data_IF_067282983919
#
_entry.id   IF_067282983919
#
_cell.length_a   1.000
_cell.length_b   1.000
_cell.length_c   1.000
_cell.angle_alpha   90.00
_cell.angle_beta   90.00
_cell.angle_gamma   90.00
#
_symmetry.space_group_name_H-M   'P 1'
#
loop_
_entity.id
_entity.type
_entity.pdbx_description
1 polymer ?
#
# COMPACT_ATOMS: atom_id res chain seq x y z
N UNK A 1 9.55 9.73 17.92
CA UNK A 1 9.63 9.54 16.86
C UNK A 1 8.30 7.62 16.95
N UNK A 2 8.84 6.78 17.94
CA UNK A 2 7.95 6.06 18.70
C UNK A 2 6.12 6.17 19.10
N UNK A 3 6.15 7.46 19.96
CA UNK A 3 5.01 7.82 20.18
C UNK A 3 4.30 8.50 19.17
N UNK A 4 4.74 9.20 18.24
CA UNK A 4 4.24 9.21 16.85
C UNK A 4 3.66 8.13 16.14
N UNK A 5 4.25 7.25 15.66
CA UNK A 5 3.61 5.81 15.03
C UNK A 5 2.79 5.38 16.07
N UNK A 6 2.97 4.60 17.19
CA UNK A 6 2.12 4.87 18.06
C UNK A 6 0.66 4.85 18.26
N UNK A 7 0.56 6.62 18.12
CA UNK A 7 -0.80 7.00 17.85
C UNK A 7 -1.28 7.13 16.63
N UNK A 8 -0.42 6.81 15.34
CA UNK A 8 -0.80 6.44 14.48
C UNK A 8 -1.40 5.31 14.03
N UNK A 9 -0.72 4.45 13.97
CA UNK A 9 -1.30 2.95 14.65
C UNK A 9 -2.59 2.68 15.28
N UNK A 10 -2.72 3.26 16.71
CA UNK A 10 -3.98 3.34 17.49
C UNK A 10 -5.10 3.64 16.60
N UNK A 11 -5.21 5.30 15.82
CA UNK A 11 -6.02 6.12 15.25
C UNK A 11 -6.09 4.94 14.14
N UNK A 12 -5.58 4.42 13.26
CA UNK A 12 -5.97 3.55 11.97
C UNK A 12 -6.75 2.11 12.80
N UNK A 13 -6.53 1.73 13.70
CA UNK A 13 -6.75 0.25 14.18
C UNK A 13 -8.14 0.78 14.63
N UNK A 14 -8.51 1.73 15.36
CA UNK A 14 -10.01 2.65 15.84
C UNK A 14 -10.57 2.99 14.99
N UNK A 15 -10.13 3.45 13.88
CA UNK A 15 -10.94 4.08 12.62
C UNK A 15 -12.40 3.27 12.05
N UNK A 16 -13.02 3.72 11.76
CA UNK A 16 -14.38 2.90 11.36
C UNK A 16 -13.94 2.64 9.96
N UNK A 17 -13.55 3.23 8.77
CA UNK A 17 -12.71 3.16 7.80
C UNK A 17 -11.43 2.15 7.87
N UNK A 18 -10.97 1.60 8.39
CA UNK A 18 -10.26 0.64 9.05
C UNK A 18 -10.74 -0.48 9.28
N UNK A 19 -11.88 -1.10 10.20
CA UNK A 19 -12.19 -2.02 10.40
C UNK A 19 -12.63 -2.44 8.81
N UNK A 20 -13.79 -1.59 8.09
CA UNK A 20 -13.77 -2.08 7.23
C UNK A 20 -12.96 -2.67 6.06
N UNK A 21 -12.09 -1.98 5.94
CA UNK A 21 -10.91 -2.20 5.32
C UNK A 21 -10.45 -4.03 5.85
N UNK A 22 -10.06 -4.29 6.97
CA UNK A 22 -9.97 -5.44 7.45
C UNK A 22 -10.64 -6.43 7.22
N UNK A 23 -12.35 -6.11 7.65
CA UNK A 23 -13.40 -7.15 6.89
C UNK A 23 -13.26 -7.76 5.45
N UNK A 24 -13.05 -6.44 4.62
CA UNK A 24 -12.89 -6.67 3.42
C UNK A 24 -11.68 -7.78 3.06
N UNK A 25 -10.01 -7.03 3.21
CA UNK A 25 -9.63 -7.91 3.35
C UNK A 25 -9.48 -9.43 3.95
N UNK A 26 -10.34 -9.87 4.99
CA UNK A 26 -10.81 -11.63 5.62
C UNK A 26 -11.89 -11.77 4.64
N UNK A 27 -12.79 -11.19 4.13
CA UNK A 27 -13.24 -11.66 3.33
C UNK A 27 -13.33 -12.15 1.96
N UNK A 28 -11.84 -11.29 1.44
CA UNK A 28 -11.62 -11.58 0.31
C UNK A 28 -10.75 -12.93 0.71
N UNK A 29 -9.85 -13.18 1.90
CA UNK A 29 -9.04 -14.01 1.51
C UNK A 29 -9.77 -15.60 2.04
N UNK A 30 -10.54 -15.08 2.23
CA UNK A 30 -11.72 -16.54 2.42
C UNK A 30 -12.03 -17.08 1.41
N UNK A 31 -12.89 -15.60 0.42
CA UNK A 31 -13.26 -16.28 -0.84
C UNK A 31 -12.41 -16.98 -2.05
N UNK A 32 -11.09 -16.31 -1.75
CA UNK A 32 -10.10 -16.79 -2.50
C UNK A 32 -9.58 -18.24 -2.33
N UNK A 33 -9.95 -18.87 -1.09
CA UNK A 33 -9.56 -19.87 -0.79
C UNK A 33 -10.59 -20.87 -0.85
N UNK A 34 -12.04 -20.48 -0.62
CA UNK A 34 -12.90 -21.29 -1.38
C UNK A 34 -13.52 -21.21 -2.65
N UNK A 35 -12.67 -21.81 -3.82
CA UNK A 35 -13.52 -21.51 -5.06
C UNK A 35 -14.87 -21.63 -5.07
N UNK A 36 -15.19 -20.86 -5.78
CA UNK A 36 -16.46 -21.21 -6.61
C UNK A 36 -16.39 -21.98 -7.55
N UNK A 37 -17.41 -23.59 -7.16
CA UNK A 37 -17.37 -24.37 -8.66
C UNK A 37 -17.35 -23.59 -9.83
N UNK A 38 -17.57 -22.43 -10.76
CA UNK A 38 -17.76 -21.50 -11.50
C UNK A 38 -15.84 -21.60 -12.53
N UNK A 39 -15.13 -21.07 -11.68
CA UNK A 39 -13.93 -20.98 -12.20
C UNK A 39 -13.33 -22.20 -12.44
N UNK A 40 -13.41 -23.50 -11.27
CA UNK A 40 -12.04 -24.55 -10.75
C UNK A 40 -12.45 -25.94 -12.33
N UNK A 41 -13.52 -25.67 -12.85
CA UNK A 41 -14.18 -26.66 -13.86
C UNK A 41 -13.03 -26.51 -14.99
N UNK A 42 -12.34 -25.44 -15.08
CA UNK A 42 -11.62 -25.09 -16.53
C UNK A 42 -10.49 -25.12 -15.99
N UNK A 43 -10.07 -24.96 -15.04
CA UNK A 43 -8.20 -25.02 -14.20
C UNK A 43 -7.74 -26.24 -13.84
N UNK A 44 -6.31 -26.28 -14.14
CA UNK A 44 -5.10 -27.30 -13.81
C UNK A 44 -5.33 -26.79 -12.32
N UNK A 45 -5.12 -28.78 -11.18
CA UNK A 45 -4.88 -28.10 -10.24
C UNK A 45 -3.79 -27.41 -9.20
N UNK A 46 -2.66 -27.10 -10.40
CA UNK A 46 -1.41 -26.36 -10.49
C UNK A 46 -1.73 -25.14 -10.42
N UNK A 47 -2.40 -24.55 -11.42
CA UNK A 47 -2.97 -23.30 -11.61
C UNK A 47 -3.80 -22.88 -10.56
N UNK A 48 -4.87 -23.79 -10.06
CA UNK A 48 -5.44 -23.53 -8.98
C UNK A 48 -5.12 -23.25 -7.56
N UNK A 49 -3.85 -24.14 -7.49
CA UNK A 49 -3.32 -23.87 -6.31
C UNK A 49 -2.76 -22.19 -6.33
N UNK A 50 -1.92 -21.93 -6.95
CA UNK A 50 -1.51 -20.37 -7.47
C UNK A 50 -2.64 -19.49 -7.16
N UNK A 51 -3.74 -19.55 -8.00
CA UNK A 51 -4.55 -18.46 -7.80
C UNK A 51 -5.59 -18.79 -6.59
N UNK A 52 -5.68 -19.74 -5.45
CA UNK A 52 -6.01 -19.11 -4.21
C UNK A 52 -4.85 -18.44 -2.99
N UNK A 53 -3.11 -18.72 -3.57
CA UNK A 53 -2.82 -17.82 -2.93
C UNK A 53 -2.40 -16.45 -3.54
N UNK A 54 -2.76 -16.19 -4.99
CA UNK A 54 -2.62 -14.97 -5.63
C UNK A 54 -3.36 -14.02 -5.15
N UNK A 55 -4.80 -14.38 -5.01
CA UNK A 55 -6.06 -13.57 -5.04
C UNK A 55 -6.04 -12.48 -4.05
N UNK A 56 -5.30 -12.65 -2.86
CA UNK A 56 -5.08 -11.48 -2.31
C UNK A 56 -4.32 -10.26 -2.60
N UNK A 57 -3.16 -10.68 -3.65
CA UNK A 57 -2.25 -9.80 -4.01
C UNK A 57 -2.55 -9.32 -5.23
N UNK A 58 -3.56 -10.09 -6.23
CA UNK A 58 -4.39 -9.03 -6.90
C UNK A 58 -5.45 -8.17 -6.64
N UNK A 59 -5.96 -8.55 -5.40
CA UNK A 59 -6.84 -7.53 -5.12
C UNK A 59 -5.88 -6.18 -4.34
N UNK A 60 -4.99 -6.74 -3.52
CA UNK A 60 -4.11 -5.19 -3.35
C UNK A 60 -3.55 -4.61 -4.56
N UNK A 61 -3.33 -5.23 -5.34
CA UNK A 61 -3.03 -4.71 -6.98
C UNK A 61 -4.09 -3.58 -7.34
N UNK A 62 -5.46 -4.18 -7.52
CA UNK A 62 -6.05 -3.25 -8.32
C UNK A 62 -6.97 -2.33 -7.04
N UNK A 63 -6.59 -2.30 -5.87
CA UNK A 63 -7.56 -1.45 -4.64
C UNK A 63 -6.64 -1.44 -3.81
N UNK A 64 -5.48 -1.58 -3.69
CA UNK A 64 -4.40 -1.08 -2.49
C UNK A 64 -4.10 0.31 -2.33
N UNK A 65 -3.92 0.58 -3.68
CA UNK A 65 -3.52 2.25 -4.12
C UNK A 65 -4.62 2.91 -3.25
N UNK A 66 -5.80 2.56 -3.74
CA UNK A 66 -7.42 3.23 -3.14
C UNK A 66 -7.80 2.97 -1.79
N UNK A 67 -7.24 1.59 -1.29
CA UNK A 67 -7.75 1.62 0.31
C UNK A 67 -6.47 2.77 1.22
N UNK A 68 -5.43 1.85 0.53
CA UNK A 68 -3.73 2.50 1.35
C UNK A 68 -4.37 4.46 1.31
N UNK A 69 -4.66 4.85 0.21
CA UNK A 69 -5.10 6.51 0.16
C UNK A 69 -6.39 7.30 0.84
N UNK A 70 -7.61 6.05 0.77
CA UNK A 70 -8.35 6.29 1.75
C UNK A 70 -8.36 6.24 3.32
N UNK A 71 -7.37 5.80 3.24
CA UNK A 71 -6.71 5.64 5.02
C UNK A 71 -6.21 6.63 5.70
N UNK A 72 -4.94 6.88 4.75
CA UNK A 72 -3.86 7.50 5.10
C UNK A 72 -3.24 8.93 4.42
N UNK A 73 -4.41 9.54 3.23
CA UNK A 73 -4.28 10.53 2.33
C UNK A 73 -4.14 11.94 3.41
N UNK A 74 -4.76 12.01 4.07
CA UNK A 74 -5.05 12.75 5.40
C UNK A 74 -3.98 13.16 6.34
N UNK A 75 -2.76 12.31 6.62
CA UNK A 75 -1.84 11.74 7.82
C UNK A 75 -1.17 13.01 7.78
N UNK A 76 -0.68 13.85 7.20
CA UNK A 76 0.52 15.16 7.30
C UNK A 76 -0.63 16.06 7.11
N UNK A 77 -0.84 16.02 5.53
CA UNK A 77 -1.33 17.35 5.62
C UNK A 77 -2.76 17.86 6.79
N UNK A 78 -3.23 17.26 7.63
CA UNK A 78 -4.18 17.54 7.92
C UNK A 78 -3.93 18.57 9.17
N UNK A 79 -2.50 18.13 9.54
CA UNK A 79 -1.64 18.33 11.04
C UNK A 79 -1.07 20.13 10.08
N UNK A 80 -0.48 19.71 9.54
CA UNK A 80 -0.20 21.31 8.47
C UNK A 80 -1.59 22.29 8.06
N UNK A 81 -2.54 22.00 7.65
CA UNK A 81 -4.45 22.66 7.29
C UNK A 81 -4.18 22.98 9.14
N UNK A 82 -4.55 22.35 9.69
CA UNK A 82 -5.10 22.69 11.21
C UNK A 82 -3.99 23.85 12.07
N UNK A 83 -2.65 23.49 11.40
CA UNK A 83 -1.33 24.54 11.99
C UNK A 83 -0.62 23.90 13.23
N UNK A 84 -1.73 22.43 13.73
CA UNK A 84 -1.16 21.91 14.81
C UNK A 84 0.14 20.99 15.02
N UNK A 85 0.90 21.04 13.47
CA UNK A 85 2.04 20.49 13.04
C UNK A 85 3.08 21.31 13.96
N UNK A 86 2.88 22.27 14.39
CA UNK A 86 4.06 23.75 14.95
C UNK A 86 4.61 22.85 16.36
N UNK A 87 3.17 21.90 16.57
CA UNK A 87 3.10 21.52 18.16
C UNK A 87 3.87 20.16 18.30
N UNK A 88 4.44 19.40 17.16
CA UNK A 88 4.91 18.62 16.90
C UNK A 88 6.51 18.91 16.37
N UNK A 89 6.71 20.18 15.52
CA UNK A 89 7.98 20.29 15.55
C UNK A 89 8.87 20.69 16.74
N UNK A 90 8.33 21.07 17.61
CA UNK A 90 8.87 21.57 18.70
C UNK A 90 9.63 20.37 19.65
N UNK A 91 8.74 19.12 19.20
CA UNK A 91 9.33 18.45 20.59
C UNK A 91 10.18 16.97 19.30
N UNK A 92 9.94 17.27 18.56
CA UNK A 92 10.81 16.06 17.49
C UNK A 92 11.45 16.26 16.27
N UNK A 93 12.21 16.25 15.46
CA UNK A 93 12.28 16.72 14.46
C UNK A 93 11.61 16.33 13.11
N UNK A 94 11.34 16.72 12.16
CA UNK A 94 10.57 16.97 11.07
C UNK A 94 11.13 15.19 10.81
N UNK A 95 11.68 14.92 10.20
CA UNK A 95 12.19 13.38 9.54
C UNK A 95 11.47 12.65 10.60
N UNK A 96 11.75 12.84 12.26
CA UNK A 96 11.25 11.92 13.01
C UNK A 96 9.46 11.91 12.74
N UNK A 97 8.83 13.13 12.54
CA UNK A 97 6.86 13.27 12.57
C UNK A 97 6.83 12.15 10.99
N UNK A 98 7.26 12.09 10.12
CA UNK A 98 7.48 11.60 8.80
C UNK A 98 7.46 9.89 8.86
N UNK A 99 8.84 9.60 9.66
CA UNK A 99 9.11 8.49 9.73
C UNK A 99 8.13 7.66 10.88
N UNK A 100 7.80 8.40 11.54
CA UNK A 100 6.75 7.90 13.10
C UNK A 100 5.20 7.47 12.16
N UNK A 101 4.95 8.62 11.41
CA UNK A 101 3.47 8.21 10.47
C UNK A 101 4.03 7.29 9.94
N UNK A 102 4.89 7.19 8.41
CA UNK A 102 5.11 5.98 7.87
C UNK A 102 5.05 4.43 8.89
N UNK A 103 6.27 4.47 9.62
CA UNK A 103 5.77 3.25 10.56
C UNK A 103 4.86 2.82 10.99
N UNK A 104 3.61 4.21 11.64
CA UNK A 104 2.34 3.62 12.09
C UNK A 104 1.03 2.95 11.00
N UNK A 105 1.39 3.43 10.17
CA UNK A 105 0.81 3.09 8.82
C UNK A 105 0.98 1.42 8.19
N UNK A 106 2.52 1.70 8.59
CA UNK A 106 2.82 0.63 7.96
C UNK A 106 2.85 -0.84 8.80
N UNK A 107 3.04 -0.33 9.80
CA UNK A 107 2.76 -1.64 11.13
C UNK A 107 0.84 -1.88 11.15
N UNK A 108 0.61 -1.14 10.88
CA UNK A 108 -0.94 -1.11 10.71
C UNK A 108 -1.19 -1.73 9.84
N UNK A 109 -0.94 -1.76 8.13
CA UNK A 109 -0.88 -2.86 6.85
C UNK A 109 -0.04 -4.10 6.95
N UNK A 110 0.92 -4.01 8.01
CA UNK A 110 1.44 -5.26 8.40
C UNK A 110 0.90 -6.75 9.56
N UNK A 111 0.18 -5.71 10.32
CA UNK A 111 -1.10 -7.16 11.10
C UNK A 111 -1.91 -7.15 10.31
N UNK A 112 -2.27 -6.29 9.53
CA UNK A 112 -3.50 -6.45 8.36
C UNK A 112 -3.02 -7.65 7.66
N UNK A 113 -2.25 -7.96 6.70
CA UNK A 113 -2.00 -8.98 6.29
C UNK A 113 -1.38 -10.00 6.37
N UNK A 114 -0.58 -9.89 7.31
CA UNK A 114 -0.36 -10.85 8.43
C UNK A 114 -1.47 -12.16 8.98
N UNK A 115 -2.40 -11.03 9.25
CA UNK A 115 -3.59 -11.58 9.62
C UNK A 115 -4.43 -11.99 8.68
N UNK A 116 -4.46 -11.98 7.34
CA UNK A 116 -5.06 -12.39 6.52
C UNK A 116 -4.57 -13.55 5.79
N UNK A 117 -2.98 -13.10 5.64
CA UNK A 117 -2.35 -14.25 4.53
C UNK A 117 -2.08 -15.62 6.18
N UNK A 118 -2.01 -15.19 7.38
CA UNK A 118 -2.05 -16.43 8.10
C UNK A 118 -3.72 -16.51 8.13
N UNK A 119 -5.00 -16.43 8.19
CA UNK A 119 -5.99 -17.14 7.57
C UNK A 119 -6.26 -17.67 6.25
N UNK A 120 -5.55 -17.49 5.08
CA UNK A 120 -5.41 -17.95 3.99
C UNK A 120 -4.63 -19.78 3.91
N UNK A 121 -3.30 -19.23 4.82
CA UNK A 121 -2.33 -20.27 5.02
C UNK A 121 -2.70 -21.42 6.04
N UNK A 122 -3.82 -21.34 6.96
CA UNK A 122 -4.42 -22.10 7.58
C UNK A 122 -5.35 -22.85 7.01
N UNK A 123 -5.84 -22.42 5.98
CA UNK A 123 -6.76 -23.31 5.24
C UNK A 123 -6.35 -24.08 3.94
N UNK A 124 -5.46 -23.08 3.21
CA UNK A 124 -4.44 -24.04 2.09
C UNK A 124 -3.37 -25.10 2.68
N UNK A 125 -3.45 -25.01 3.72
CA UNK A 125 -1.87 -25.78 4.72
C UNK A 125 -0.58 -25.03 4.20
N UNK A 126 -0.86 -24.07 3.42
CA UNK A 126 0.35 -24.09 3.22
C UNK A 126 0.96 -22.05 2.92
N UNK A 127 1.93 -21.93 3.52
CA UNK A 127 1.78 -20.49 4.03
C UNK A 127 3.06 -19.74 2.78
N UNK A 128 2.94 -18.89 1.68
CA UNK A 128 3.75 -18.60 0.85
C UNK A 128 4.23 -17.34 1.64
N UNK A 129 5.49 -17.66 1.99
CA UNK A 129 6.30 -15.93 2.07
C UNK A 129 6.71 -15.68 1.06
N UNK A 130 7.14 -15.68 0.42
CA UNK A 130 7.43 -14.69 -0.76
C UNK A 130 6.63 -14.04 -1.60
N UNK A 131 5.23 -14.44 -1.72
CA UNK A 131 3.69 -13.83 -2.24
C UNK A 131 3.37 -12.92 -1.02
N UNK A 132 3.54 -12.85 0.54
CA UNK A 132 3.46 -12.07 1.13
C UNK A 132 4.33 -11.19 1.32
N UNK A 133 5.82 -11.26 1.00
CA UNK A 133 6.88 -10.62 0.79
C UNK A 133 6.38 -9.32 -0.44
N UNK A 134 5.79 -9.83 -1.60
CA UNK A 134 5.42 -9.21 -2.56
C UNK A 134 4.36 -8.41 -1.90
N UNK A 135 3.44 -8.92 -1.73
CA UNK A 135 2.59 -7.90 -1.17
C UNK A 135 2.86 -6.76 -0.73
N UNK A 136 3.32 -7.38 0.41
CA UNK A 136 3.97 -6.35 1.33
C UNK A 136 4.91 -5.42 0.99
N UNK A 137 5.50 -5.36 -0.15
CA UNK A 137 6.29 -4.70 -0.70
C UNK A 137 5.63 -3.51 -1.32
N UNK A 138 4.72 -4.40 -2.24
CA UNK A 138 3.62 -3.21 -3.11
C UNK A 138 2.90 -1.99 -1.81
N UNK A 139 2.20 -2.53 -1.02
CA UNK A 139 2.03 -1.40 0.12
C UNK A 139 2.58 -0.82 0.54
N UNK A 140 3.94 -1.78 0.67
CA UNK A 140 4.72 -0.38 1.43
C UNK A 140 4.71 1.32 0.32
N UNK A 141 4.97 0.71 -0.75
CA UNK A 141 5.53 1.95 -1.81
C UNK A 141 4.17 2.31 -2.06
N UNK A 142 2.65 1.68 -1.77
CA UNK A 142 1.76 2.92 -2.08
C UNK A 142 1.53 3.92 -0.54
N UNK A 143 2.19 3.49 0.31
CA UNK A 143 2.18 3.96 1.49
C UNK A 143 2.97 5.17 1.45
N UNK A 144 4.11 4.96 0.75
CA UNK A 144 5.19 5.96 0.76
C UNK A 144 4.98 6.72 -0.49
N UNK A 145 3.96 6.93 -1.18
CA UNK A 145 3.02 7.67 -2.45
C UNK A 145 2.26 8.18 -1.99
N UNK A 146 1.23 7.37 -0.76
CA UNK A 146 0.26 8.38 -0.26
C UNK A 146 1.06 9.63 0.47
N UNK A 147 1.88 9.19 1.73
CA UNK A 147 2.74 9.85 2.04
C UNK A 147 3.30 11.14 1.25
N UNK A 148 3.77 11.17 0.44
CA UNK A 148 4.32 11.98 -0.18
C UNK A 148 3.52 13.33 -0.73
N UNK A 149 2.02 12.38 -1.22
CA UNK A 149 1.12 13.42 -1.59
C UNK A 149 0.59 14.85 -0.32
N UNK A 150 0.64 13.61 0.69
CA UNK A 150 0.24 14.16 2.05
C UNK A 150 1.30 15.41 2.33
N UNK A 151 2.77 15.06 2.17
CA UNK A 151 3.53 16.50 2.20
C UNK A 151 3.59 17.48 1.35
N UNK A 152 2.99 16.59 -0.02
CA UNK A 152 3.20 17.73 -1.40
C UNK A 152 1.72 18.53 -1.24
N UNK A 153 0.99 18.55 -0.43
CA UNK A 153 -0.70 19.14 -0.83
C UNK A 153 -1.29 19.11 0.78
N UNK A 154 -1.37 20.39 0.76
CA UNK A 154 -1.49 20.97 2.54
C UNK A 154 -3.18 20.89 2.60
N UNK A 155 -4.13 20.99 1.64
CA UNK A 155 -5.40 20.60 1.86
C UNK A 155 -5.79 19.01 1.90
N UNK A 156 -6.39 18.64 2.78
CA UNK A 156 -6.57 17.27 2.65
C UNK A 156 -7.94 17.07 1.44
N UNK A 157 -8.87 17.87 1.47
CA UNK A 157 -9.84 17.41 0.46
C UNK A 157 -8.98 17.16 -1.09
N UNK A 158 -8.14 17.90 -1.76
CA UNK A 158 -7.11 17.67 -2.75
C UNK A 158 -6.61 16.36 -2.79
N UNK A 159 -6.25 15.68 -1.53
CA UNK A 159 -5.70 14.59 -1.54
C UNK A 159 -6.34 13.18 -1.44
N UNK A 160 -7.58 13.69 -0.65
CA UNK A 160 -8.32 12.78 -0.89
C UNK A 160 -8.65 12.48 -2.57
N UNK A 161 -9.31 13.23 -3.11
CA UNK A 161 -9.13 13.61 -4.74
C UNK A 161 -8.20 12.60 -5.47
N UNK A 162 -7.20 13.09 -4.97
CA UNK A 162 -5.96 12.67 -5.50
C UNK A 162 -5.69 11.10 -5.37
N UNK A 163 -5.81 10.96 -4.37
CA UNK A 163 -6.08 9.65 -3.74
C UNK A 163 -6.97 8.43 -4.44
N UNK A 164 -8.28 8.56 -4.59
CA UNK A 164 -8.96 8.09 -5.61
C UNK A 164 -8.74 8.19 -7.41
N UNK A 165 -8.10 9.49 -7.51
CA UNK A 165 -7.41 9.41 -9.17
C UNK A 165 -6.79 8.46 -9.61
N UNK A 166 -5.69 8.56 -8.54
CA UNK A 166 -4.43 7.46 -8.30
C UNK A 166 -4.65 6.00 -7.93
N UNK A 167 -5.53 6.06 -7.35
CA UNK A 167 -6.02 4.80 -6.95
C UNK A 167 -6.62 3.77 -8.15
N UNK A 168 -7.78 4.97 -8.95
CA UNK A 168 -8.27 4.29 -9.59
C UNK A 168 -7.14 3.83 -11.14
N UNK A 169 -6.43 4.90 -11.60
CA UNK A 169 -5.73 5.03 -12.41
C UNK A 169 -4.39 3.97 -12.12
N UNK A 170 -4.03 4.27 -11.78
CA UNK A 170 -2.60 3.62 -11.04
C UNK A 170 -2.16 1.89 -11.31
N UNK A 171 -3.21 0.54 -11.44
CA UNK A 171 -3.29 -0.45 -11.65
C UNK A 171 -3.86 -0.36 -13.08
N UNK A 172 -4.56 0.90 -13.96
CA UNK A 172 -5.28 0.60 -15.49
C UNK A 172 -3.98 1.21 -15.78
N UNK A 173 -3.27 2.06 -15.63
CA UNK A 173 -2.11 2.41 -16.39
C UNK A 173 -0.65 1.86 -15.91
N UNK A 174 -0.60 1.04 -14.93
CA UNK A 174 0.29 -0.05 -14.41
C UNK A 174 0.66 -1.14 -15.75
N UNK A 175 -0.41 -2.10 -15.44
CA UNK A 175 -1.20 -3.11 -16.38
C UNK A 175 -0.70 -2.55 -18.16
N UNK A 176 -1.77 -1.58 -18.59
CA UNK A 176 -1.46 -1.05 -19.71
C UNK A 176 0.23 -0.25 -20.19
N UNK A 177 0.99 -0.25 -19.24
CA UNK A 177 2.35 0.06 -19.29
C UNK A 177 3.34 -0.74 -19.34
N UNK A 178 3.03 -2.01 -18.62
CA UNK A 178 3.36 -3.21 -18.51
C UNK A 178 3.40 -4.16 -19.83
N UNK A 179 2.86 -4.19 -20.31
CA UNK A 179 2.13 -4.97 -21.48
C UNK A 179 2.28 -4.37 -23.21
N UNK A 180 2.20 -2.88 -22.84
CA UNK A 180 2.71 -1.89 -24.71
C UNK A 180 4.36 -2.71 -25.31
N UNK A 181 4.31 -2.46 -26.59
CA UNK A 181 5.39 -3.10 -27.15
C UNK A 181 6.54 -1.56 -27.40
N UNK A 182 5.64 -0.38 -27.67
CA UNK A 182 5.80 1.15 -27.40
C UNK A 182 6.92 1.48 -27.13
N UNK A 183 7.99 1.62 -28.15
CA UNK A 183 9.48 2.23 -27.48
C UNK A 183 9.83 3.13 -26.56
N UNK A 184 8.76 4.57 -27.06
CA UNK A 184 7.92 5.77 -26.59
C UNK A 184 7.93 5.58 -25.02
N UNK A 185 6.54 4.54 -24.67
CA UNK A 185 6.36 4.03 -23.73
C UNK A 185 7.24 2.62 -22.59
N UNK A 186 7.76 2.07 -23.54
CA UNK A 186 8.40 0.68 -22.30
C UNK A 186 9.57 1.11 -21.25
N UNK A 187 9.70 2.50 -21.07
CA UNK A 187 10.66 2.83 -20.33
C UNK A 187 10.36 3.48 -18.84
N UNK A 188 8.81 3.83 -18.87
CA UNK A 188 7.60 3.58 -18.05
C UNK A 188 7.76 2.47 -17.19
N UNK A 189 7.89 1.13 -17.69
CA UNK A 189 7.55 -0.38 -16.76
C UNK A 189 8.21 0.03 -16.16
N UNK A 190 9.59 0.61 -15.87
CA UNK A 190 11.08 0.51 -14.60
C UNK A 190 10.43 1.16 -13.35
N UNK A 191 9.45 2.27 -13.74
CA UNK A 191 8.92 3.06 -12.62
C UNK A 191 7.50 2.74 -11.96
N UNK A 192 7.02 1.28 -12.69
CA UNK A 192 6.11 1.02 -11.89
C UNK A 192 6.23 -0.40 -11.50
N UNK A 193 5.83 -0.67 -10.27
CA UNK A 193 5.68 -1.40 -9.35
C UNK A 193 5.34 -3.05 -9.82
N UNK A 194 4.39 -2.77 -10.43
CA UNK A 194 3.30 -3.83 -11.33
C UNK A 194 4.44 -4.66 -12.20
N UNK A 195 5.30 -4.24 -12.75
CA UNK A 195 6.44 -4.63 -13.56
C UNK A 195 7.33 -5.98 -13.03
N UNK A 196 7.63 -5.33 -11.76
CA UNK A 196 8.64 -6.61 -11.15
C UNK A 196 7.89 -7.09 -10.16
N UNK A 197 6.40 -7.08 -10.32
CA UNK A 197 5.44 -8.35 -9.60
C UNK A 197 5.22 -9.50 -10.70
N UNK A 198 5.33 -9.21 -11.62
CA UNK A 198 5.13 -9.92 -12.82
C UNK A 198 6.61 -11.25 -12.84
N UNK A 199 7.49 -10.71 -12.17
CA UNK A 199 8.27 -11.24 -12.80
C UNK A 199 8.40 -12.51 -11.32
N UNK A 200 8.75 -13.65 -11.36
CA UNK A 200 8.67 -14.43 -9.93
C UNK A 200 9.72 -14.59 -9.33
N UNK A 201 11.10 -14.04 -9.39
CA UNK A 201 12.44 -13.32 -8.91
C UNK A 201 11.82 -12.18 -7.76
N UNK A 202 13.38 -12.29 -7.27
CA UNK A 202 13.66 -11.12 -6.00
C UNK A 202 13.54 -9.63 -6.42
N UNK A 203 12.78 -9.42 -7.75
CA UNK A 203 12.54 -8.48 -8.45
C UNK A 203 11.70 -7.76 -7.51
N UNK A 204 11.09 -7.98 -6.35
CA UNK A 204 10.06 -7.19 -5.13
C UNK A 204 10.96 -6.21 -4.46
N UNK A 205 12.01 -6.43 -4.42
CA UNK A 205 13.35 -5.45 -3.65
C UNK A 205 13.36 -4.30 -4.37
N UNK A 206 13.27 -4.01 -5.77
CA UNK A 206 13.44 -2.91 -6.27
C UNK A 206 11.81 -2.01 -6.22
N UNK A 207 10.93 -2.77 -5.66
CA UNK A 207 9.56 -1.90 -5.05
C UNK A 207 10.16 -1.34 -4.11
N UNK A 208 10.55 -2.10 -2.97
CA UNK A 208 11.27 -1.66 -1.49
C UNK A 208 12.19 -0.18 -2.00
N UNK A 209 13.14 -0.04 -3.00
CA UNK A 209 14.34 0.86 -3.27
C UNK A 209 12.98 2.22 -3.54
N UNK A 210 12.39 1.49 -4.38
CA UNK A 210 11.72 2.72 -5.04
C UNK A 210 10.33 3.51 -4.30
N UNK A 211 10.09 2.53 -2.99
CA UNK A 211 9.72 3.46 -1.81
C UNK A 211 10.50 4.00 -1.07
N UNK A 212 11.70 3.55 -0.87
CA UNK A 212 12.96 4.65 -0.08
C UNK A 212 13.35 6.03 -1.16
N UNK A 213 13.30 5.40 -2.33
CA UNK A 213 13.08 7.15 -3.20
C UNK A 213 12.07 8.04 -2.50
N UNK A 214 10.56 7.20 -2.48
CA UNK A 214 9.66 8.26 -2.41
C UNK A 214 9.90 8.56 -1.22
N UNK A 215 10.08 7.78 -0.11
CA UNK A 215 10.19 8.57 1.26
C UNK A 215 10.66 9.35 1.53
N UNK A 216 12.64 9.79 1.07
CA UNK A 216 13.04 10.14 0.57
C UNK A 216 12.92 11.59 -0.04
N UNK A 217 12.62 11.89 -0.80
CA UNK A 217 11.81 13.06 -1.81
C UNK A 217 10.69 13.59 -0.38
N UNK A 218 9.84 12.64 -0.05
CA UNK A 218 8.68 13.23 1.02
C UNK A 218 9.57 13.85 2.23
N UNK A 219 10.76 13.68 2.87
CA UNK A 219 11.20 13.84 3.54
C UNK A 219 12.24 15.34 3.08
N UNK A 220 12.60 15.41 2.54
CA UNK A 220 13.24 16.08 1.61
C UNK A 220 12.71 17.42 1.57
N UNK A 221 11.33 17.51 1.19
CA UNK A 221 9.89 18.28 0.32
C UNK A 221 9.88 18.87 1.99
N UNK A 222 9.47 18.07 3.03
CA UNK A 222 8.82 18.25 4.25
C UNK A 222 10.06 19.07 5.34
N UNK A 223 11.20 18.57 4.84
CA UNK A 223 12.30 19.58 5.75
C UNK A 223 12.46 21.38 4.77
N UNK A 224 11.89 21.10 3.61
CA UNK A 224 11.95 22.82 2.87
C UNK A 224 10.84 24.01 3.41
N UNK A 225 9.58 23.08 3.71
CA UNK A 225 8.74 23.49 3.81
C UNK A 225 8.50 24.13 5.08
N UNK A 226 8.35 26.00 5.33
CA UNK A 226 7.72 26.42 6.60
C UNK A 226 6.34 26.36 6.41
N UNK A 227 6.34 25.65 8.12
CA UNK A 227 4.73 25.72 8.72
C UNK A 227 4.34 25.98 10.24
#
# INVERSE_FOLDING_TARGET
MYAIGKREFFSLAKGSKSLMTISILFLISYFTVKPSGVFVSELTVEEAEMIHNAGLLIFILLFGQLIVAGLSHDSLNREMHERTIRFLVTRTSRAGILFGKFFGVWVFWFMCLAGAFLLTGIVVRKLDLFLFSQTMSLVTFQITVTLLFSVLITKPGYTMFLGIVTGLAFPVCGLFVTYTSNVWVNWLKFVSPYYYLERNDAAFLIIILLAGIMLSLANLIFKRREC
#
